data_IF_138792122502
#
_entry.id   IF_138792122502
#
_cell.length_a   1.000
_cell.length_b   1.000
_cell.length_c   1.000
_cell.angle_alpha   90.00
_cell.angle_beta   90.00
_cell.angle_gamma   90.00
#
_symmetry.space_group_name_H-M   'P 1'
#
loop_
_entity.id
_entity.type
_entity.pdbx_description
1 polymer ?
#
# COMPACT_ATOMS: atom_id res chain seq x y z
N UNK A 1 -14.01 -3.21 -15.08
CA UNK A 1 -14.29 -2.08 -14.52
C UNK A 1 -13.13 -1.10 -14.28
N UNK A 2 -12.73 -0.05 -14.94
CA UNK A 2 -11.70 0.58 -14.59
C UNK A 2 -11.72 1.24 -13.62
N UNK A 3 -12.98 1.35 -12.96
CA UNK A 3 -13.22 2.58 -11.75
C UNK A 3 -12.78 1.79 -10.38
N UNK A 4 -13.03 0.24 -10.47
CA UNK A 4 -12.63 -0.87 -9.30
C UNK A 4 -11.14 -0.82 -9.01
N UNK A 5 -11.00 -1.03 -10.39
CA UNK A 5 -9.11 -1.29 -10.23
C UNK A 5 -8.52 -0.14 -9.69
N UNK A 6 -8.92 0.92 -9.84
CA UNK A 6 -8.38 2.14 -9.47
C UNK A 6 -8.45 2.30 -8.00
N UNK A 7 -9.43 1.82 -7.38
CA UNK A 7 -9.97 2.11 -6.30
C UNK A 7 -8.69 0.56 -5.37
N UNK A 8 -9.07 -0.16 -6.19
CA UNK A 8 -8.41 -1.62 -5.64
C UNK A 8 -6.62 -1.32 -5.40
N UNK A 9 -6.28 -0.38 -6.42
CA UNK A 9 -4.87 -0.28 -6.68
C UNK A 9 -4.49 0.80 -5.40
N UNK A 10 -5.72 1.87 -5.06
CA UNK A 10 -5.14 2.77 -4.30
C UNK A 10 -5.45 2.21 -2.73
N UNK A 11 -6.03 1.25 -2.60
CA UNK A 11 -6.34 0.43 -1.34
C UNK A 11 -5.24 -0.79 -1.05
N UNK A 12 -4.76 -1.09 -1.92
CA UNK A 12 -3.53 -2.28 -1.30
C UNK A 12 -2.18 -1.86 -2.15
N UNK A 13 -1.62 -0.82 -2.93
CA UNK A 13 -0.42 -0.66 -3.08
C UNK A 13 0.37 -1.24 -4.37
N UNK A 14 -0.65 -2.16 -4.90
CA UNK A 14 0.51 -3.50 -5.83
C UNK A 14 1.06 -2.50 -6.95
N UNK A 15 1.96 -3.33 -7.48
CA UNK A 15 2.91 -2.74 -8.75
C UNK A 15 1.86 -3.59 -9.36
N UNK A 16 2.17 -3.22 -11.01
CA UNK A 16 1.61 -3.62 -11.91
C UNK A 16 1.71 -5.29 -12.16
N UNK A 17 3.17 -5.60 -11.89
CA UNK A 17 3.20 -6.91 -12.13
C UNK A 17 2.61 -7.95 -10.95
N UNK A 18 2.73 -7.19 -9.59
CA UNK A 18 1.26 -8.09 -8.12
C UNK A 18 0.08 -8.23 -8.86
N UNK A 19 -0.69 -6.56 -9.52
CA UNK A 19 -1.88 -7.16 -9.99
C UNK A 19 -2.31 -8.16 -11.01
N UNK A 20 -1.62 -8.18 -11.75
CA UNK A 20 -1.89 -8.98 -12.81
C UNK A 20 -1.23 -10.85 -12.66
N UNK A 21 -0.63 -11.13 -11.63
CA UNK A 21 -0.52 -12.66 -11.31
C UNK A 21 -1.29 -12.72 -9.88
N UNK A 22 -2.22 -11.35 -9.09
CA UNK A 22 -3.03 -11.68 -8.27
C UNK A 22 -3.61 -12.77 -7.89
N UNK A 23 -3.88 -13.65 -7.15
CA UNK A 23 -5.09 -14.76 -6.98
C UNK A 23 -6.05 -14.27 -5.86
N UNK A 24 -7.11 -14.92 -6.28
CA UNK A 24 -8.13 -14.89 -5.17
C UNK A 24 -7.74 -15.70 -3.91
N UNK A 25 -6.81 -16.50 -3.73
CA UNK A 25 -6.37 -17.17 -2.61
C UNK A 25 -5.39 -16.55 -2.02
N UNK A 26 -5.14 -15.46 -2.62
CA UNK A 26 -4.34 -14.70 -1.77
C UNK A 26 -4.94 -13.48 -0.63
N UNK A 27 -6.41 -13.57 -0.64
CA UNK A 27 -6.89 -12.61 -0.34
C UNK A 27 -6.62 -13.04 1.50
N UNK A 28 -6.71 -12.11 2.30
CA UNK A 28 -6.79 -12.41 3.81
C UNK A 28 -7.82 -11.71 4.72
N UNK A 29 -8.37 -12.24 5.78
CA UNK A 29 -9.35 -12.26 6.17
C UNK A 29 -8.38 -11.39 7.34
N UNK A 30 -9.95 -10.18 8.21
CA UNK A 30 -9.47 -9.70 9.29
C UNK A 30 -8.78 -10.56 10.27
N UNK A 31 -8.32 -10.45 10.99
CA UNK A 31 -7.64 -11.31 12.15
C UNK A 31 -8.79 -11.12 13.16
N UNK A 32 -8.97 -12.43 13.85
CA UNK A 32 -10.12 -12.40 14.55
C UNK A 32 -10.24 -11.59 16.19
N UNK A 33 -9.20 -11.16 16.43
CA UNK A 33 -8.74 -9.99 17.51
C UNK A 33 -9.05 -8.35 16.90
N UNK A 34 -8.97 -8.29 15.86
CA UNK A 34 -9.12 -7.19 15.57
C UNK A 34 -8.14 -6.47 15.16
N UNK A 35 -7.12 -6.95 15.54
CA UNK A 35 -5.35 -6.25 15.18
C UNK A 35 -5.13 -5.82 13.89
N UNK A 36 -5.72 -6.48 13.29
CA UNK A 36 -5.31 -6.85 11.29
C UNK A 36 -6.70 -6.60 10.75
N UNK A 37 -6.76 -5.63 10.03
CA UNK A 37 -8.02 -5.68 8.98
C UNK A 37 -8.00 -6.56 7.99
N UNK A 38 -8.95 -6.49 7.13
CA UNK A 38 -8.65 -7.86 5.80
C UNK A 38 -7.55 -7.30 4.35
N UNK A 39 -6.84 -7.87 3.96
CA UNK A 39 -5.74 -7.40 3.36
C UNK A 39 -5.56 -8.33 2.15
N UNK A 40 -4.27 -8.31 1.72
CA UNK A 40 -3.72 -9.58 0.92
C UNK A 40 -2.30 -10.07 1.59
N UNK A 41 -1.80 -11.70 1.25
CA UNK A 41 -0.20 -11.62 1.27
C UNK A 41 -0.05 -11.47 -0.22
N UNK A 42 1.18 -11.31 -0.74
CA UNK A 42 1.36 -10.08 -1.79
C UNK A 42 2.88 -11.32 -1.58
N UNK A 43 2.79 -11.98 -2.57
CA UNK A 43 4.13 -13.09 -2.92
C UNK A 43 4.07 -13.71 -4.38
N UNK A 44 3.81 -13.35 -5.20
CA UNK A 44 4.21 -13.20 -6.54
C UNK A 44 4.21 -12.14 -7.75
N UNK A 45 5.07 -12.45 -8.08
CA UNK A 45 5.92 -11.35 -8.90
C UNK A 45 5.92 -10.39 -8.72
N UNK A 46 6.64 -10.38 -7.18
CA UNK A 46 7.49 -9.32 -6.27
C UNK A 46 8.14 -9.00 -6.74
N UNK A 47 9.05 -7.46 -6.87
CA UNK A 47 10.31 -7.40 -7.08
C UNK A 47 11.59 -7.90 -6.18
N UNK A 48 12.35 -8.40 -6.65
CA UNK A 48 13.63 -9.05 -5.90
C UNK A 48 13.14 -10.42 -4.71
N UNK A 49 11.88 -10.80 -5.50
CA UNK A 49 11.08 -12.18 -4.48
C UNK A 49 10.78 -11.69 -2.94
N UNK A 50 10.57 -10.64 -2.91
CA UNK A 50 9.87 -10.37 -1.25
C UNK A 50 9.02 -10.44 -1.26
N UNK A 51 8.44 -11.39 -0.23
CA UNK A 51 6.86 -11.16 0.35
C UNK A 51 6.40 -10.27 1.69
N UNK A 52 5.05 -10.01 1.34
CA UNK A 52 4.76 -9.27 2.33
C UNK A 52 3.18 -9.18 2.65
N UNK A 53 2.69 -8.95 3.82
CA UNK A 53 1.49 -8.74 4.34
C UNK A 53 0.61 -7.49 4.33
N UNK A 54 -0.16 -6.78 3.52
CA UNK A 54 -0.66 -5.62 3.39
C UNK A 54 -2.07 -5.65 3.94
N UNK A 55 -2.73 -4.64 4.39
CA UNK A 55 -3.95 -4.70 5.10
C UNK A 55 -4.65 -3.50 3.46
N UNK A 56 -5.83 -3.77 3.50
CA UNK A 56 -6.82 -2.80 2.67
C UNK A 56 -6.50 -1.15 3.18
N UNK A 57 -6.03 -0.46 2.72
CA UNK A 57 -6.29 1.34 3.19
C UNK A 57 -7.12 1.85 2.96
N UNK A 58 -8.39 2.85 3.25
CA UNK A 58 -9.20 3.33 2.81
C UNK A 58 -10.23 3.43 3.56
N UNK A 59 -11.43 4.17 3.25
CA UNK A 59 -12.66 4.39 3.64
C UNK A 59 -13.40 2.78 3.68
N UNK A 60 -14.47 3.00 4.30
CA UNK A 60 -15.29 1.74 5.32
C UNK A 60 -15.78 0.94 3.52
N UNK A 61 -16.48 1.74 2.50
CA UNK A 61 -17.17 1.35 1.37
C UNK A 61 -15.85 1.17 0.29
N UNK A 62 -14.94 2.02 0.35
CA UNK A 62 -13.42 1.46 -0.67
C UNK A 62 -12.74 -0.07 0.22
N UNK A 63 -12.44 -0.47 1.31
CA UNK A 63 -12.21 -1.52 1.84
C UNK A 63 -13.16 -3.04 1.52
N UNK A 64 -14.61 -2.17 1.85
CA UNK A 64 -15.75 -3.21 1.63
C UNK A 64 -15.68 -3.53 -0.29
N UNK A 65 -15.40 -2.82 -1.04
CA UNK A 65 -15.50 -3.20 -2.22
C UNK A 65 -14.01 -3.67 -2.68
N UNK A 66 -13.20 -3.74 -1.95
CA UNK A 66 -11.62 -4.47 -2.37
C UNK A 66 -11.93 -5.88 -1.77
N UNK A 67 -12.69 -5.95 -0.59
CA UNK A 67 -13.34 -7.72 0.40
C UNK A 67 -14.27 -8.35 -0.83
N UNK A 68 -14.77 -7.54 -1.34
CA UNK A 68 -15.91 -8.06 -1.94
C UNK A 68 -15.13 -8.98 -3.70
N UNK A 69 -14.35 -7.50 -4.14
CA UNK A 69 -13.57 -8.17 -5.42
C UNK A 69 -12.78 -9.55 -5.25
N UNK A 70 -12.44 -9.37 -3.44
CA UNK A 70 -11.46 -10.76 -3.74
C UNK A 70 -12.40 -11.89 -3.26
N UNK A 71 -13.53 -12.03 -3.02
CA UNK A 71 -14.57 -12.75 -2.63
C UNK A 71 -15.31 -13.22 -3.69
N UNK A 72 -15.20 -12.48 -5.46
CA UNK A 72 -15.91 -12.92 -6.42
C UNK A 72 -15.41 -14.19 -7.29
N UNK A 73 -14.46 -14.59 -6.49
CA UNK A 73 -13.84 -15.86 -6.93
C UNK A 73 -12.88 -16.72 -6.39
N UNK A 74 -12.05 -18.18 -6.09
CA UNK A 74 -11.57 -18.70 -5.24
C UNK A 74 -10.08 -19.44 -5.98
N UNK A 75 -9.19 -19.62 -5.42
CA UNK A 75 -8.03 -20.23 -5.63
C UNK A 75 -6.90 -19.88 -6.48
N UNK A 76 -6.47 -20.40 -7.36
CA UNK A 76 -5.47 -20.17 -8.24
C UNK A 76 -5.91 -18.93 -9.83
N UNK A 77 -7.22 -18.50 -9.65
CA UNK A 77 -7.71 -17.97 -10.53
C UNK A 77 -7.29 -16.62 -10.85
N UNK A 78 -6.57 -15.73 -11.67
CA UNK A 78 -6.57 -14.25 -11.33
C UNK A 78 -7.89 -13.33 -10.88
N UNK A 79 -7.41 -12.14 -10.05
CA UNK A 79 -8.55 -11.34 -9.92
C UNK A 79 -8.63 -10.56 -11.21
N UNK A 80 -7.20 -9.78 -11.64
CA UNK A 80 -7.50 -9.15 -12.71
C UNK A 80 -6.92 -9.59 -14.15
N UNK A 81 -5.93 -9.96 -13.73
CA UNK A 81 -5.36 -10.53 -15.55
C UNK A 81 -4.58 -9.50 -16.14
N UNK A 82 -5.38 -8.98 -17.13
CA UNK A 82 -4.83 -7.81 -17.76
C UNK A 82 -5.20 -6.57 -17.52
N UNK A 83 -3.67 -6.05 -16.79
CA UNK A 83 -4.10 -4.70 -16.43
C UNK A 83 -3.38 -3.85 -17.55
N UNK A 84 -4.64 -2.65 -17.53
CA UNK A 84 -4.72 -1.65 -18.63
C UNK A 84 -3.17 -0.50 -18.55
N UNK A 85 -2.23 -1.24 -19.63
CA UNK A 85 -1.30 -0.36 -19.92
C UNK A 85 -0.91 1.13 -19.58
N UNK A 86 -2.32 2.33 -19.90
CA UNK A 86 -2.35 3.73 -19.17
C UNK A 86 -2.86 3.32 -18.22
N UNK A 87 -3.02 2.87 -17.52
CA UNK A 87 -3.04 2.47 -15.90
C UNK A 87 -2.05 3.28 -14.69
N UNK A 88 -2.21 4.44 -14.40
CA UNK A 88 -1.15 5.17 -13.74
C UNK A 88 -1.24 4.32 -12.42
N UNK A 89 -0.20 3.41 -12.12
CA UNK A 89 0.13 2.69 -11.35
C UNK A 89 0.65 3.43 -10.19
N UNK A 90 2.06 3.99 -10.61
CA UNK A 90 2.57 5.01 -9.59
C UNK A 90 1.75 5.68 -8.81
N UNK A 91 0.74 5.97 -9.86
CA UNK A 91 -0.42 7.53 -8.68
C UNK A 91 -0.93 7.09 -7.72
N UNK A 92 -1.12 5.69 -7.99
CA UNK A 92 -2.03 4.68 -7.21
C UNK A 92 -0.81 4.25 -5.92
N UNK A 93 0.07 4.17 -6.22
CA UNK A 93 0.98 3.68 -4.88
C UNK A 93 1.74 4.78 -4.07
N UNK A 94 1.32 5.70 -4.55
CA UNK A 94 1.85 7.00 -3.92
C UNK A 94 0.65 7.47 -2.89
N UNK A 95 -0.99 7.36 -3.28
CA UNK A 95 -2.07 7.59 -2.45
C UNK A 95 -2.29 6.48 -1.57
N UNK A 96 -1.85 5.48 -1.89
CA UNK A 96 -1.49 3.85 -0.72
C UNK A 96 -0.35 4.69 0.39
N UNK A 97 0.66 4.69 -0.26
CA UNK A 97 1.55 5.28 0.58
C UNK A 97 1.25 6.44 2.08
N UNK A 98 0.57 7.29 0.83
CA UNK A 98 0.26 8.29 1.81
C UNK A 98 -0.22 8.13 2.94
N UNK A 99 -1.61 7.37 2.50
CA UNK A 99 -2.51 6.93 3.15
C UNK A 99 -1.46 6.20 4.41
N UNK A 100 -1.09 5.44 4.21
CA UNK A 100 -0.40 4.51 5.52
C UNK A 100 0.38 5.34 6.70
N UNK A 101 1.68 6.48 5.57
CA UNK A 101 1.67 6.90 6.38
C UNK A 101 0.99 7.87 7.28
N UNK A 102 -0.02 8.59 6.85
CA UNK A 102 -0.91 9.08 7.75
C UNK A 102 -1.65 8.38 8.67
N UNK A 103 -1.99 7.07 8.71
CA UNK A 103 -1.98 6.21 9.91
C UNK A 103 -1.34 5.94 10.94
N UNK A 104 0.03 6.22 10.79
CA UNK A 104 1.21 5.82 12.01
C UNK A 104 1.97 7.04 12.03
N UNK A 105 1.73 8.01 11.39
CA UNK A 105 2.21 9.55 11.79
C UNK A 105 1.50 9.83 13.16
N UNK A 106 2.72 10.04 13.90
CA UNK A 106 2.90 10.91 15.16
C UNK A 106 2.65 12.57 15.06
N UNK A 107 2.21 13.23 15.81
CA UNK A 107 2.60 14.44 16.06
C UNK A 107 4.29 14.95 16.13
N UNK A 108 4.89 16.17 15.07
CA UNK A 108 6.38 15.90 14.89
C UNK A 108 6.47 16.76 16.30
N UNK A 109 5.96 17.19 17.15
CA UNK A 109 6.77 18.08 18.28
C UNK A 109 6.34 16.63 19.41
N UNK A 110 6.25 15.48 19.37
CA UNK A 110 6.53 14.80 20.52
C UNK A 110 7.53 13.49 20.11
N UNK A 111 8.25 13.92 18.55
CA UNK A 111 9.38 12.80 18.52
C UNK A 111 10.62 13.27 18.79
N UNK A 112 11.47 12.58 18.83
CA UNK A 112 12.94 13.17 19.18
C UNK A 112 13.80 13.31 18.01
N UNK A 113 14.78 13.64 17.86
CA UNK A 113 15.42 13.72 16.94
C UNK A 113 16.01 12.85 15.76
N UNK A 114 16.05 12.02 16.70
CA UNK A 114 16.36 10.77 15.72
C UNK A 114 15.08 10.05 15.57
N UNK A 115 14.16 10.19 15.73
CA UNK A 115 12.58 9.96 14.83
C UNK A 115 12.31 10.41 13.71
N UNK A 116 12.70 11.34 13.71
CA UNK A 116 12.41 12.55 12.52
C UNK A 116 13.13 12.24 11.26
N UNK A 117 12.68 12.39 9.99
CA UNK A 117 13.29 12.48 8.78
C UNK A 117 12.99 14.01 8.23
N UNK A 118 14.31 14.64 8.28
CA UNK A 118 14.41 15.90 7.94
C UNK A 118 14.43 16.08 6.36
N UNK A 119 13.75 16.31 5.67
CA UNK A 119 13.82 16.48 4.11
C UNK A 119 14.33 17.28 3.35
N UNK A 120 15.06 16.66 1.89
CA UNK A 120 16.62 17.96 1.30
C UNK A 120 15.45 18.44 0.46
N UNK A 121 16.28 19.18 -0.35
CA UNK A 121 15.71 19.64 -1.85
C UNK A 121 14.49 20.26 -1.60
N UNK A 122 13.35 20.02 -2.49
CA UNK A 122 12.56 20.39 -2.68
C UNK A 122 11.43 20.59 -1.52
N UNK A 123 11.92 19.59 -0.74
CA UNK A 123 11.51 19.12 0.19
C UNK A 123 11.98 19.56 1.73
N UNK A 124 13.06 20.56 1.44
CA UNK A 124 13.40 21.20 2.40
C UNK A 124 12.53 21.96 3.69
N UNK A 125 12.66 21.68 4.53
CA UNK A 125 11.53 22.20 5.81
C UNK A 125 10.49 21.22 6.41
N UNK A 126 10.01 20.03 5.38
CA UNK A 126 9.08 19.24 6.07
C UNK A 126 10.12 18.35 6.52
N UNK A 127 9.26 18.26 7.89
CA UNK A 127 9.65 16.80 8.58
C UNK A 127 8.86 15.73 8.73
N UNK A 128 9.37 14.64 8.80
CA UNK A 128 8.58 12.91 8.42
C UNK A 128 8.93 12.30 9.46
N UNK A 129 7.66 11.63 10.29
CA UNK A 129 7.78 10.46 11.39
C UNK A 129 8.68 9.40 10.60
N UNK A 130 9.65 9.25 10.94
CA UNK A 130 10.71 8.04 10.48
C UNK A 130 9.91 6.40 10.55
N UNK A 131 9.14 6.24 11.07
CA UNK A 131 8.13 5.21 12.02
C UNK A 131 7.31 4.89 10.76
N UNK A 132 6.68 6.31 10.83
CA UNK A 132 5.42 6.17 9.78
C UNK A 132 5.38 5.81 8.10
N UNK A 133 7.15 6.60 8.04
CA UNK A 133 7.62 6.02 6.29
C UNK A 133 7.91 5.02 6.58
N UNK A 134 8.97 4.19 7.51
CA UNK A 134 9.40 3.05 8.01
C UNK A 134 7.65 1.85 7.13
N UNK A 135 6.60 2.18 7.86
CA UNK A 135 5.54 1.27 7.64
C UNK A 135 5.40 1.56 6.12
N UNK A 136 4.98 2.35 5.58
CA UNK A 136 4.53 2.76 3.78
C UNK A 136 5.82 2.39 3.33
N UNK A 137 6.69 2.46 3.62
CA UNK A 137 7.68 1.60 2.88
C UNK A 137 7.93 0.10 2.87
N UNK A 138 7.72 -0.84 4.03
CA UNK A 138 7.16 -2.07 4.06
C UNK A 138 6.05 -2.74 3.32
N UNK A 139 5.15 -1.65 3.60
CA UNK A 139 3.94 -1.82 3.03
C UNK A 139 3.69 -1.68 1.36
N UNK A 140 4.62 -1.42 0.30
CA UNK A 140 4.94 -1.07 -0.67
C UNK A 140 5.78 -1.91 -0.81
N UNK A 141 6.74 -2.93 -0.14
CA UNK A 141 7.81 -3.73 -0.89
C UNK A 141 8.67 -3.29 -0.61
N UNK A 142 9.14 -2.36 -0.08
CA UNK A 142 10.56 -1.50 -0.17
C UNK A 142 11.13 -1.26 1.13
N UNK A 143 12.54 -1.33 1.43
CA UNK A 143 13.48 -1.28 3.08
C UNK A 143 13.69 0.12 2.86
N UNK A 144 14.01 1.09 1.88
CA UNK A 144 14.22 2.32 2.45
C UNK A 144 13.48 3.58 2.43
N UNK A 145 13.67 4.38 3.62
CA UNK A 145 12.61 5.27 3.50
C UNK A 145 12.94 6.22 2.89
N UNK A 146 14.17 6.70 2.57
CA UNK A 146 14.76 7.83 1.45
C UNK A 146 13.46 7.45 0.11
N UNK A 147 13.34 6.58 -0.51
CA UNK A 147 12.49 6.38 -1.62
C UNK A 147 10.57 6.91 -1.24
N UNK A 148 10.06 6.28 -0.09
CA UNK A 148 9.01 6.47 0.59
C UNK A 148 9.14 8.52 -0.07
N UNK A 149 9.61 9.46 0.93
CA UNK A 149 9.84 10.65 1.10
C UNK A 149 9.92 11.20 -1.20
N UNK A 150 10.94 10.73 -1.31
CA UNK A 150 11.18 11.43 -2.58
C UNK A 150 9.77 11.08 -3.86
N UNK A 151 9.85 9.54 -3.43
CA UNK A 151 8.68 9.19 -4.86
C UNK A 151 7.19 9.04 -4.50
N UNK A 152 6.82 8.73 -3.22
CA UNK A 152 5.36 8.18 -2.95
C UNK A 152 4.95 8.99 -1.80
N UNK A 153 5.34 9.87 -0.93
CA UNK A 153 4.78 10.80 -0.16
C UNK A 153 4.24 12.28 -0.83
N UNK A 154 3.10 12.56 -0.94
CA UNK A 154 2.01 13.42 -1.43
C UNK A 154 0.80 14.31 -0.19
N UNK A 155 1.91 14.79 0.70
CA UNK A 155 1.40 15.61 2.07
C UNK A 155 0.87 16.99 1.91
#
# INVERSE_FOLDING_TARGET
>A
NNADLITFCKCSGLRRAELQDLRFEDFRLAAPDGSEGPGLYVHRSTKGGRVRQIQFVGSADEIALCCNIMSKGSGLSKVWGKVHSGADIHSYRADYATKVYQMYARPIETLSHDEIYYCRGDRKGTWLDKNAMLMASKALGHNRISIIASNYLRL
#
